data_IF_151587973575
#
_entry.id   IF_151587973575
#
_cell.length_a   1.000
_cell.length_b   1.000
_cell.length_c   1.000
_cell.angle_alpha   90.00
_cell.angle_beta   90.00
_cell.angle_gamma   90.00
#
_symmetry.space_group_name_H-M   'P 1'
#
loop_
_entity.id
_entity.type
_entity.pdbx_description
1 polymer ?
#
# COMPACT_ATOMS: atom_id res chain seq x y z
N UNK A 1 -3.46 -11.56 -14.40
CA UNK A 1 -4.51 -11.18 -13.76
C UNK A 1 -5.56 -10.22 -14.00
N UNK A 2 -6.67 -9.95 -14.12
CA UNK A 2 -7.08 -8.88 -14.28
C UNK A 2 -7.82 -8.74 -12.99
N UNK A 3 -7.55 -8.25 -11.68
CA UNK A 3 -8.48 -7.89 -10.59
C UNK A 3 -9.11 -7.11 -10.67
N UNK A 4 -10.45 -6.99 -10.34
CA UNK A 4 -11.80 -6.09 -10.06
C UNK A 4 -11.23 -5.06 -8.65
N UNK A 5 -10.44 -5.59 -8.22
CA UNK A 5 -10.09 -4.93 -6.73
C UNK A 5 -8.87 -4.82 -6.82
N UNK A 6 -8.34 -3.52 -6.34
CA UNK A 6 -6.56 -3.07 -6.03
C UNK A 6 -6.64 -2.84 -4.40
N UNK A 7 -6.02 -3.01 -3.29
CA UNK A 7 -6.00 -2.77 -2.67
C UNK A 7 -4.87 -3.11 -1.67
N UNK A 8 -4.91 -2.45 -0.71
CA UNK A 8 -3.04 -1.77 -0.29
C UNK A 8 -3.41 -1.26 1.55
N UNK A 9 -2.24 -1.03 2.48
CA UNK A 9 -1.99 -0.53 3.08
C UNK A 9 -1.76 0.61 3.16
N UNK A 10 -2.80 1.66 3.08
CA UNK A 10 -2.16 3.33 3.53
C UNK A 10 -1.89 3.51 1.96
N UNK A 11 -2.96 3.17 0.70
CA UNK A 11 -2.55 3.77 -0.49
C UNK A 11 -2.11 4.76 -1.08
N UNK A 12 -1.33 5.68 -0.45
CA UNK A 12 -0.93 6.64 -0.73
C UNK A 12 0.10 6.73 -2.00
N UNK A 13 0.27 5.28 -2.11
CA UNK A 13 1.55 4.99 -3.04
C UNK A 13 0.77 4.87 -4.78
N UNK A 14 -0.56 5.14 -4.99
CA UNK A 14 -1.18 5.85 -6.39
C UNK A 14 -0.64 7.12 -6.70
N UNK A 15 -0.95 7.76 -5.49
CA UNK A 15 -0.08 9.44 -5.73
C UNK A 15 1.13 9.17 -6.66
N UNK A 16 2.00 8.87 -5.44
CA UNK A 16 3.16 8.61 -6.11
C UNK A 16 3.66 8.03 -7.64
N UNK A 17 2.71 6.89 -7.72
CA UNK A 17 2.90 6.16 -8.57
C UNK A 17 2.23 7.20 -10.15
N UNK A 18 1.21 7.85 -9.88
CA UNK A 18 0.58 8.45 -10.74
C UNK A 18 1.20 9.50 -10.93
N UNK A 19 2.17 10.34 -10.54
CA UNK A 19 2.94 11.69 -10.52
C UNK A 19 4.32 11.09 -11.08
N UNK A 20 4.85 9.97 -11.47
CA UNK A 20 6.23 9.35 -11.85
C UNK A 20 5.33 8.78 -13.23
N UNK A 21 4.32 8.04 -13.70
CA UNK A 21 4.04 8.41 -14.69
C UNK A 21 3.72 9.41 -15.59
N UNK A 22 3.16 10.64 -15.05
CA UNK A 22 2.94 12.35 -15.36
C UNK A 22 4.84 12.45 -15.54
N UNK A 23 5.62 12.62 -14.74
CA UNK A 23 6.96 13.20 -15.19
C UNK A 23 7.61 11.93 -16.42
N UNK A 24 7.24 11.17 -16.63
CA UNK A 24 7.70 10.45 -17.65
C UNK A 24 7.15 10.78 -19.03
N UNK A 25 5.81 11.49 -19.47
CA UNK A 25 4.68 11.32 -20.01
C UNK A 25 4.24 10.37 -20.12
N UNK A 26 4.29 9.13 -19.56
CA UNK A 26 3.24 8.17 -19.77
C UNK A 26 1.68 8.04 -19.47
N UNK A 27 0.65 7.84 -20.18
CA UNK A 27 -0.42 7.79 -19.49
C UNK A 27 -0.77 6.10 -18.48
N UNK A 28 -1.30 6.15 -17.34
CA UNK A 28 -1.76 5.48 -16.27
C UNK A 28 -2.36 4.42 -17.11
N UNK A 29 -2.52 4.05 -17.70
CA UNK A 29 -3.49 2.76 -17.92
C UNK A 29 -4.23 1.44 -17.64
N UNK A 30 -3.76 1.63 -16.54
CA UNK A 30 -4.00 0.27 -15.55
C UNK A 30 -5.68 -0.11 -15.27
N UNK A 31 -6.87 0.32 -16.13
CA UNK A 31 -7.67 0.01 -15.88
C UNK A 31 -8.14 -0.80 -16.89
N UNK A 32 -9.61 -1.12 -17.10
CA UNK A 32 -10.15 -1.69 -18.08
C UNK A 32 -10.68 -1.08 -19.40
N UNK A 33 -10.87 0.17 -19.52
CA UNK A 33 -11.17 1.29 -20.79
C UNK A 33 -9.15 1.65 -20.53
N UNK A 34 -9.39 1.71 -22.03
CA UNK A 34 -8.59 3.38 -22.64
C UNK A 34 -8.21 4.18 -21.92
N UNK A 35 -9.17 5.10 -21.16
CA UNK A 35 -8.84 5.67 -20.61
C UNK A 35 -7.95 5.95 -19.07
N UNK A 36 -7.05 6.50 -18.92
CA UNK A 36 -5.94 6.67 -17.72
C UNK A 36 -6.91 6.60 -16.57
N UNK A 37 -6.17 6.14 -15.65
CA UNK A 37 -6.40 6.03 -14.15
C UNK A 37 -6.02 7.51 -13.83
N UNK A 38 -7.08 8.44 -12.45
CA UNK A 38 -6.47 9.54 -12.49
C UNK A 38 -6.43 9.71 -11.06
N UNK A 39 -5.73 10.41 -10.47
CA UNK A 39 -5.93 11.27 -8.92
C UNK A 39 -6.48 11.90 -8.04
N UNK A 40 -7.53 11.66 -8.09
CA UNK A 40 -8.31 13.22 -7.48
C UNK A 40 -8.15 13.73 -6.42
N UNK A 41 -7.54 14.98 -6.01
CA UNK A 41 -6.94 15.12 -4.78
C UNK A 41 -7.92 15.62 -4.09
N UNK A 42 -7.73 14.86 -2.50
CA UNK A 42 -8.07 14.85 -1.07
C UNK A 42 -8.78 16.87 -1.01
N UNK A 43 -9.77 17.14 -0.06
CA UNK A 43 -10.10 18.34 0.51
C UNK A 43 -9.64 18.31 1.98
N UNK A 44 -9.46 19.43 2.75
CA UNK A 44 -9.60 19.37 4.20
C UNK A 44 -10.43 18.32 4.62
N UNK A 45 -11.57 17.50 4.51
CA UNK A 45 -12.79 17.00 4.96
C UNK A 45 -12.55 15.40 4.11
N UNK A 46 -11.94 15.40 3.22
CA UNK A 46 -11.94 13.76 2.59
C UNK A 46 -10.14 14.11 1.98
N UNK A 47 -9.80 12.47 2.31
CA UNK A 47 -7.93 11.95 2.04
C UNK A 47 -8.72 11.59 0.37
N UNK A 48 -7.59 12.11 -0.63
CA UNK A 48 -7.58 12.41 -2.13
C UNK A 48 -7.84 10.27 -2.48
N UNK A 49 -7.93 10.15 -3.73
CA UNK A 49 -8.14 8.81 -3.80
C UNK A 49 -8.06 8.58 -5.64
N UNK A 50 -7.56 7.85 -5.85
CA UNK A 50 -7.24 7.47 -7.35
C UNK A 50 -8.63 7.13 -8.02
N UNK A 51 -9.01 6.99 -9.34
CA UNK A 51 -9.91 6.75 -10.30
C UNK A 51 -9.21 5.38 -11.13
N UNK A 52 -9.67 4.67 -11.33
CA UNK A 52 -9.24 3.52 -12.11
C UNK A 52 -10.32 2.68 -12.93
N UNK A 53 -10.66 2.83 -14.02
CA UNK A 53 -11.79 2.93 -14.86
C UNK A 53 -11.65 1.54 -14.96
N UNK A 54 -13.28 0.77 -14.63
CA UNK A 54 -13.38 -0.98 -14.38
C UNK A 54 -12.87 -1.49 -13.11
N UNK A 55 -12.28 -1.18 -11.97
CA UNK A 55 -11.63 -1.49 -11.30
C UNK A 55 -12.16 -0.68 -9.90
N UNK A 56 -12.43 -1.29 -8.85
CA UNK A 56 -12.58 -0.73 -7.80
C UNK A 56 -10.69 -0.24 -6.88
N UNK A 57 -10.81 0.82 -6.07
CA UNK A 57 -9.32 0.76 -4.73
C UNK A 57 -10.10 0.92 -3.54
N UNK A 58 -9.98 0.07 -3.02
CA UNK A 58 -9.84 -0.09 -1.85
C UNK A 58 -9.07 0.11 -0.33
N UNK A 59 -8.55 1.06 0.50
CA UNK A 59 -7.70 1.01 1.53
C UNK A 59 -7.86 -0.30 2.86
N UNK A 60 -7.24 -0.83 2.66
CA UNK A 60 -7.51 -1.70 4.02
C UNK A 60 -7.54 -0.65 5.43
N UNK A 61 -6.59 0.00 5.20
CA UNK A 61 -6.19 0.74 6.59
C UNK A 61 -7.57 1.47 6.94
N UNK A 62 -8.28 1.90 6.02
CA UNK A 62 -9.43 2.97 6.04
C UNK A 62 -10.21 1.91 6.54
N UNK A 63 -10.59 0.67 5.61
CA UNK A 63 -11.27 -0.02 6.45
C UNK A 63 -11.28 -0.28 7.96
N UNK A 64 -10.32 -0.93 8.19
CA UNK A 64 -9.98 -0.99 9.96
C UNK A 64 -10.04 0.18 10.90
N UNK A 65 -9.95 1.07 9.90
CA UNK A 65 -10.37 2.19 10.96
C UNK A 65 -11.55 2.65 10.74
N UNK A 66 -12.54 2.66 9.88
CA UNK A 66 -14.35 2.45 9.68
C UNK A 66 -14.53 1.22 11.04
N UNK A 67 -14.02 -0.17 11.37
CA UNK A 67 -13.96 -1.01 12.34
C UNK A 67 -14.43 -0.47 13.58
N UNK A 68 -15.07 -1.58 14.16
CA UNK A 68 -15.16 -1.51 15.81
C UNK A 68 -14.25 -1.68 16.53
N UNK A 69 -13.06 -2.56 16.58
CA UNK A 69 -11.99 -2.71 16.93
C UNK A 69 -10.78 -1.13 16.69
N UNK A 70 -9.97 -1.13 18.03
CA UNK A 70 -8.80 -0.20 18.40
C UNK A 70 -7.85 -0.84 18.76
N UNK A 71 -6.91 -0.54 18.26
CA UNK A 71 -5.70 -1.14 18.03
C UNK A 71 -4.35 0.06 18.48
N UNK A 72 -3.09 -0.50 19.32
CA UNK A 72 -2.18 0.37 19.44
C UNK A 72 -1.94 1.39 18.92
N UNK A 73 -1.22 1.00 17.71
CA UNK A 73 -1.41 2.29 16.63
C UNK A 73 -2.13 1.35 15.21
N UNK A 74 -1.64 2.12 14.02
CA UNK A 74 -1.89 2.10 12.99
C UNK A 74 -1.40 1.36 11.65
N UNK A 75 0.06 0.60 12.37
CA UNK A 75 0.69 0.51 11.17
C UNK A 75 0.51 -1.08 11.10
N UNK A 76 0.71 -1.73 9.68
CA UNK A 76 0.30 -2.76 10.19
C UNK A 76 0.85 -4.28 10.26
N UNK A 77 2.05 -3.84 10.85
CA UNK A 77 2.68 -4.72 11.82
C UNK A 77 1.82 -4.92 13.21
N UNK A 78 0.84 -4.05 13.72
CA UNK A 78 0.70 -3.71 14.92
C UNK A 78 -1.31 -4.90 14.66
N UNK A 79 -1.85 -4.40 13.46
CA UNK A 79 -2.85 -4.54 13.06
C UNK A 79 -2.63 -6.17 12.66
N UNK A 80 -1.94 -6.59 11.81
CA UNK A 80 -1.37 -8.15 11.92
C UNK A 80 -1.28 -8.70 12.69
N UNK A 81 -0.37 -8.63 13.78
CA UNK A 81 -0.29 -9.13 14.47
C UNK A 81 -1.91 -9.20 15.88
N UNK A 82 -2.84 -8.28 15.71
CA UNK A 82 -3.36 -8.19 16.59
C UNK A 82 -4.41 -9.11 15.83
N UNK A 83 -4.85 -9.37 14.52
CA UNK A 83 -5.96 -9.81 13.73
C UNK A 83 -5.26 -11.32 13.03
N UNK A 84 -4.45 -11.39 13.08
CA UNK A 84 -3.69 -12.81 12.52
C UNK A 84 -3.18 -13.62 13.64
N UNK A 85 -2.34 -12.79 14.69
CA UNK A 85 -1.23 -13.42 15.25
C UNK A 85 0.35 -13.68 14.37
N UNK A 86 0.29 -13.10 13.73
CA UNK A 86 1.58 -12.97 12.37
C UNK A 86 2.11 -11.29 12.23
N UNK A 87 2.95 -11.56 11.64
CA UNK A 87 3.66 -10.05 12.04
C UNK A 87 4.29 -9.85 10.21
N UNK A 88 5.11 -8.60 9.77
CA UNK A 88 5.92 -8.44 8.85
C UNK A 88 7.11 -9.45 9.05
N UNK A 89 8.09 -9.49 8.22
CA UNK A 89 9.28 -9.92 8.11
C UNK A 89 10.10 -9.12 8.83
N UNK A 90 10.72 -9.30 9.71
CA UNK A 90 11.61 -8.75 10.87
C UNK A 90 12.94 -8.27 10.05
N UNK A 91 13.14 -6.70 9.84
CA UNK A 91 14.45 -6.24 9.42
C UNK A 91 14.86 -5.75 10.32
N UNK A 92 16.24 -5.97 10.69
CA UNK A 92 16.96 -5.85 12.13
C UNK A 92 17.05 -4.16 11.45
N UNK A 93 16.56 -3.15 12.70
CA UNK A 93 16.73 -2.31 12.85
C UNK A 93 15.85 -1.65 13.53
N UNK A 94 16.63 -0.30 14.43
CA UNK A 94 15.49 0.51 15.37
C UNK A 94 14.83 1.34 14.28
N UNK A 95 13.47 2.10 14.99
CA UNK A 95 12.62 3.01 14.02
C UNK A 95 12.88 4.08 13.39
N UNK A 96 13.90 4.59 14.05
CA UNK A 96 14.85 5.69 13.17
C UNK A 96 15.72 5.19 12.14
N UNK A 97 16.25 3.64 11.80
CA UNK A 97 17.34 3.36 10.90
C UNK A 97 16.63 2.61 10.57
N UNK A 98 14.89 2.41 10.35
CA UNK A 98 14.34 1.38 9.72
C UNK A 98 14.29 1.92 7.78
N UNK A 99 14.40 3.29 7.75
CA UNK A 99 14.26 3.32 6.19
C UNK A 99 15.91 2.86 5.82
N UNK A 100 16.78 3.23 6.65
CA UNK A 100 17.87 3.21 5.85
C UNK A 100 18.49 1.70 5.76
N UNK A 101 18.05 1.05 6.91
CA UNK A 101 18.37 -0.41 6.88
C UNK A 101 17.40 -0.78 5.93
N UNK A 102 16.55 -0.52 5.36
CA UNK A 102 15.39 -1.40 4.11
C UNK A 102 16.53 -0.95 2.85
N UNK A 103 16.81 0.34 2.46
CA UNK A 103 17.42 1.36 1.61
C UNK A 103 18.55 0.10 1.43
N UNK A 104 19.27 -0.45 2.30
CA UNK A 104 20.49 -1.31 2.61
C UNK A 104 20.25 -2.66 1.94
N UNK A 105 19.14 -3.26 2.43
CA UNK A 105 18.33 -4.29 2.05
C UNK A 105 18.70 -4.35 0.44
N UNK A 106 17.69 -3.74 0.49
CA UNK A 106 17.23 -3.12 -1.08
C UNK A 106 18.32 -3.14 -2.04
N UNK A 107 19.38 -2.80 -1.81
CA UNK A 107 20.90 -2.28 -2.51
C UNK A 107 21.66 -3.87 -2.21
N UNK A 108 21.52 -4.46 -0.85
CA UNK A 108 22.70 -5.53 -0.59
C UNK A 108 22.47 -6.97 -0.88
N UNK A 109 20.82 -6.50 -0.89
CA UNK A 109 20.00 -8.19 -1.03
C UNK A 109 18.76 -8.12 -1.37
N UNK A 110 18.45 -8.03 -2.39
CA UNK A 110 17.00 -7.41 -3.25
C UNK A 110 16.17 -8.90 -2.87
N UNK A 111 16.28 -9.87 -3.10
CA UNK A 111 15.88 -10.53 -2.90
C UNK A 111 14.98 -10.86 -1.48
N UNK A 112 15.89 -10.70 -0.42
CA UNK A 112 15.15 -10.76 1.16
C UNK A 112 13.99 -9.42 1.03
N UNK A 113 14.71 -8.45 0.53
CA UNK A 113 13.80 -7.05 0.20
C UNK A 113 12.04 -7.54 -0.30
N UNK A 114 12.67 -8.04 -1.46
CA UNK A 114 11.17 -8.83 -2.57
C UNK A 114 10.31 -9.16 -1.65
N UNK A 115 11.00 -10.49 -0.66
CA UNK A 115 10.23 -10.96 0.43
C UNK A 115 9.50 -10.33 1.61
N UNK A 116 10.22 -9.19 2.00
CA UNK A 116 9.37 -8.34 2.58
C UNK A 116 8.29 -7.51 2.20
N UNK A 117 8.19 -6.99 0.99
CA UNK A 117 7.42 -6.53 0.14
C UNK A 117 6.31 -7.53 -0.24
N UNK A 118 6.35 -8.61 -0.73
CA UNK A 118 5.66 -9.49 -0.63
C UNK A 118 4.94 -9.90 0.71
N UNK A 119 5.54 -9.95 1.48
CA UNK A 119 4.75 -10.13 2.80
C UNK A 119 3.94 -9.43 3.32
N UNK A 120 4.44 -7.97 2.92
CA UNK A 120 3.53 -6.79 3.14
C UNK A 120 2.34 -6.81 2.75
N UNK A 121 2.48 -7.16 0.95
CA UNK A 121 1.43 -7.42 -0.04
C UNK A 121 0.12 -8.84 0.88
N UNK A 122 0.94 -10.13 0.76
CA UNK A 122 0.15 -10.84 1.64
C UNK A 122 -0.79 -10.35 2.81
N UNK A 123 -0.47 -9.87 3.80
CA UNK A 123 -0.87 -9.78 5.32
C UNK A 123 -2.05 -8.40 5.02
N UNK A 124 -1.74 -7.63 4.46
CA UNK A 124 -3.09 -6.63 3.45
C UNK A 124 -4.27 -7.72 3.20
N UNK A 125 -4.14 -9.00 2.38
CA UNK A 125 -5.39 -9.28 2.13
C UNK A 125 -5.66 -10.20 2.86
N UNK A 126 -5.00 -10.74 3.72
CA UNK A 126 -5.07 -11.54 4.94
C UNK A 126 -5.98 -11.14 5.95
N UNK A 127 -5.70 -9.38 6.31
CA UNK A 127 -6.08 -8.77 7.28
C UNK A 127 -8.08 -8.74 6.74
N UNK A 128 -7.79 -8.44 5.44
CA UNK A 128 -9.84 -7.92 4.52
C UNK A 128 -10.51 -9.24 4.90
#
# INVERSE_FOLDING_TARGET
MDPDILTGWNVIDFKIIHKRFGHYGLPMQIGRSDDPADYLPGTKRRAGAIIIPGRQVIDALRLVRAGPVRFADRSLETVARAVLGEGKVQVQSTDEAKIDALMRTYSEDPITFCKYCLMDAKLVLEIL
#
